data_IF_420686007382
#
_entry.id   IF_420686007382
#
_cell.length_a   1.000
_cell.length_b   1.000
_cell.length_c   1.000
_cell.angle_alpha   90.00
_cell.angle_beta   90.00
_cell.angle_gamma   90.00
#
_symmetry.space_group_name_H-M   'P 1'
#
loop_
_entity.id
_entity.type
_entity.pdbx_description
1 polymer ?
#
# COMPACT_ATOMS: atom_id res chain seq x y z
N UNK A 1 30.47 9.68 -1.77
CA UNK A 1 29.13 9.81 -1.47
C UNK A 1 28.17 10.28 -2.42
N UNK A 2 27.31 9.29 -1.97
CA UNK A 2 26.77 8.72 -3.49
C UNK A 2 25.33 9.71 -3.77
N UNK A 3 25.42 11.13 -4.54
CA UNK A 3 24.16 11.71 -5.13
C UNK A 3 23.31 11.77 -4.74
N UNK A 4 22.27 12.62 -4.42
CA UNK A 4 20.47 12.74 -4.72
C UNK A 4 20.16 12.23 -6.11
N UNK A 5 19.78 11.46 -6.08
CA UNK A 5 18.68 11.23 -7.57
C UNK A 5 17.01 11.43 -6.81
N UNK A 6 16.82 12.88 -7.11
CA UNK A 6 15.80 13.45 -7.21
C UNK A 6 15.37 13.19 -8.56
N UNK A 7 14.24 12.51 -9.04
CA UNK A 7 13.63 12.92 -9.66
C UNK A 7 12.23 14.14 -9.28
N UNK A 8 12.83 15.11 -9.78
CA UNK A 8 11.55 16.15 -10.46
C UNK A 8 10.55 15.68 -11.01
N UNK A 9 9.20 15.27 -10.64
CA UNK A 9 8.03 15.49 -11.24
C UNK A 9 7.12 16.16 -10.34
N UNK A 10 6.77 17.52 -10.63
CA UNK A 10 5.50 18.12 -9.84
C UNK A 10 4.56 17.72 -10.86
N UNK A 11 3.28 16.86 -10.51
CA UNK A 11 1.97 16.81 -10.74
C UNK A 11 1.01 16.64 -9.95
N UNK A 12 0.71 16.94 -9.13
CA UNK A 12 -0.94 17.14 -8.73
C UNK A 12 -0.84 16.51 -7.07
N UNK A 13 -1.72 17.23 -6.47
CA UNK A 13 -2.64 17.05 -4.67
C UNK A 13 -0.79 17.42 -4.11
N UNK A 14 -1.22 18.43 -2.92
CA UNK A 14 -0.30 18.41 -1.69
C UNK A 14 -0.54 17.29 -1.08
N UNK A 15 0.24 15.93 -1.15
CA UNK A 15 0.76 15.37 0.39
C UNK A 15 1.94 15.98 0.50
N UNK A 16 2.38 15.27 1.87
CA UNK A 16 3.83 16.21 2.16
C UNK A 16 4.84 15.20 1.53
N UNK A 17 6.00 15.73 1.36
CA UNK A 17 7.14 15.20 0.69
C UNK A 17 7.72 14.03 1.88
N UNK A 18 8.21 13.78 0.48
CA UNK A 18 9.04 12.02 1.97
C UNK A 18 9.64 12.75 2.80
N UNK A 19 10.72 13.85 1.72
CA UNK A 19 11.85 14.53 3.47
C UNK A 19 10.94 14.90 4.42
N UNK A 20 9.67 16.14 4.06
CA UNK A 20 9.16 16.33 5.59
C UNK A 20 8.76 15.04 6.24
N UNK A 21 8.41 13.80 5.89
CA UNK A 21 7.80 12.78 6.78
C UNK A 21 8.66 12.41 7.04
N UNK A 22 10.07 11.96 6.55
CA UNK A 22 11.94 11.73 7.57
C UNK A 22 12.07 12.51 8.22
N UNK A 23 11.92 14.20 7.92
CA UNK A 23 11.84 14.71 9.36
C UNK A 23 11.02 14.79 10.56
N UNK A 24 10.09 14.25 10.69
CA UNK A 24 8.89 13.75 11.53
C UNK A 24 9.44 12.68 11.96
N UNK A 25 10.05 11.52 11.64
CA UNK A 25 10.44 10.52 11.71
C UNK A 25 11.67 10.57 12.52
N UNK A 26 12.19 11.17 11.82
CA UNK A 26 13.94 11.78 12.78
C UNK A 26 13.95 12.62 13.77
N UNK A 27 12.78 13.53 14.09
CA UNK A 27 12.03 14.14 15.25
C UNK A 27 11.20 13.44 16.21
N UNK A 28 11.08 11.90 16.25
CA UNK A 28 10.47 10.95 16.74
C UNK A 28 9.17 10.60 16.95
N UNK A 29 8.78 11.75 15.74
CA UNK A 29 7.39 11.14 15.60
C UNK A 29 6.94 9.56 14.57
N UNK A 30 7.45 8.89 15.26
CA UNK A 30 7.53 7.17 14.60
C UNK A 30 6.37 6.72 14.73
N UNK A 31 5.15 6.30 13.61
CA UNK A 31 4.03 5.44 13.46
C UNK A 31 4.06 4.97 12.57
N UNK A 32 2.65 4.08 12.43
CA UNK A 32 2.04 3.56 11.32
C UNK A 32 1.34 4.43 10.23
N UNK A 33 0.88 5.47 10.91
CA UNK A 33 0.49 6.70 10.19
C UNK A 33 1.40 7.37 9.44
N UNK A 34 2.86 7.61 9.56
CA UNK A 34 3.71 8.27 9.50
C UNK A 34 4.46 7.13 7.90
N UNK A 35 4.80 6.28 8.19
CA UNK A 35 5.12 5.06 7.33
C UNK A 35 4.44 4.94 6.40
N UNK A 36 2.57 4.42 6.35
CA UNK A 36 1.96 4.73 5.39
C UNK A 36 1.93 6.13 4.22
N UNK A 37 2.39 7.40 4.86
CA UNK A 37 2.28 8.58 4.35
C UNK A 37 3.71 8.40 3.57
N UNK A 38 4.71 8.02 4.08
CA UNK A 38 6.19 7.42 3.70
C UNK A 38 6.07 6.36 2.33
N UNK A 39 5.09 5.36 2.52
CA UNK A 39 4.99 4.30 0.95
C UNK A 39 4.13 5.24 0.17
N UNK A 40 3.48 5.60 0.41
CA UNK A 40 2.04 6.16 -0.46
C UNK A 40 3.52 7.43 -1.50
N UNK A 41 4.46 8.29 -0.68
CA UNK A 41 4.95 8.81 -1.15
C UNK A 41 5.84 8.38 -2.14
N UNK A 42 6.40 7.18 -1.36
CA UNK A 42 7.31 6.40 -2.55
C UNK A 42 6.81 5.53 -3.99
N UNK A 43 5.44 4.92 -3.99
CA UNK A 43 4.87 4.84 -4.59
C UNK A 43 4.34 5.65 -5.66
N UNK A 44 4.14 6.67 -5.02
CA UNK A 44 3.72 7.82 -6.38
C UNK A 44 5.20 8.30 -7.53
N UNK A 45 6.04 7.83 -6.75
CA UNK A 45 7.33 7.62 -7.41
C UNK A 45 7.59 6.92 -8.14
N UNK A 46 6.74 5.86 -8.29
CA UNK A 46 6.88 4.21 -9.01
C UNK A 46 8.00 3.82 -8.39
N UNK A 47 8.23 3.85 -6.77
CA UNK A 47 9.53 3.03 -6.25
C UNK A 47 8.39 2.45 -5.39
N UNK A 48 7.99 0.82 -6.11
CA UNK A 48 6.46 -0.13 -5.22
C UNK A 48 8.03 -0.58 -4.66
N UNK A 49 9.08 -1.27 -4.51
CA UNK A 49 9.45 -1.45 -3.57
C UNK A 49 9.96 -0.82 -2.19
N UNK A 50 10.58 0.21 -2.05
CA UNK A 50 10.80 1.33 -0.94
C UNK A 50 9.18 1.69 -0.24
N UNK A 51 8.12 1.53 -0.94
CA UNK A 51 7.21 1.73 -0.54
C UNK A 51 6.72 0.66 0.35
N UNK A 52 6.55 -0.77 -0.18
CA UNK A 52 6.42 -1.97 0.38
C UNK A 52 7.14 -1.90 1.66
N UNK A 53 8.72 -2.32 1.67
CA UNK A 53 9.54 -2.01 3.12
C UNK A 53 8.95 -0.47 3.72
N UNK A 54 8.53 0.27 3.54
CA UNK A 54 7.48 1.49 4.56
C UNK A 54 6.44 0.90 5.21
N UNK A 55 5.77 0.54 3.97
CA UNK A 55 4.17 -0.67 4.72
C UNK A 55 4.48 -1.65 5.41
N UNK A 56 5.38 -2.50 5.51
CA UNK A 56 5.99 -3.35 6.16
C UNK A 56 6.17 -3.23 7.58
N UNK A 57 6.77 -2.08 7.84
CA UNK A 57 7.25 -1.26 9.17
C UNK A 57 6.23 -0.91 9.58
N UNK A 58 5.00 -0.18 9.01
CA UNK A 58 4.07 0.06 9.25
C UNK A 58 3.09 -0.78 10.00
N UNK A 59 2.81 -2.02 9.28
CA UNK A 59 1.92 -2.99 9.74
C UNK A 59 2.97 -3.71 11.01
N UNK A 60 3.95 -3.47 11.38
CA UNK A 60 4.88 -3.88 12.43
C UNK A 60 4.60 -2.94 13.65
N UNK A 61 4.23 -1.88 13.59
CA UNK A 61 4.27 -0.91 14.49
C UNK A 61 1.89 -1.39 14.96
N UNK A 62 1.65 -1.11 14.02
CA UNK A 62 0.32 -1.51 14.61
C UNK A 62 -0.23 -2.51 12.97
N UNK A 63 -0.83 -3.78 13.73
CA UNK A 63 -1.38 -4.74 12.50
C UNK A 63 -2.53 -4.84 12.78
N UNK A 64 -3.47 -3.90 13.23
CA UNK A 64 -4.76 -4.02 12.90
C UNK A 64 -4.88 -2.73 11.72
N UNK A 65 -4.14 -2.27 10.96
CA UNK A 65 -3.56 -0.63 10.16
C UNK A 65 -4.56 -1.18 8.58
N UNK A 66 -5.47 -1.85 8.41
CA UNK A 66 -6.38 -2.33 7.15
C UNK A 66 -5.65 -1.80 5.69
N UNK A 67 -5.39 -0.09 6.26
CA UNK A 67 -4.99 0.53 5.07
C UNK A 67 -3.72 0.68 4.26
N UNK A 68 -2.73 -0.07 5.05
CA UNK A 68 -1.35 -0.34 4.59
C UNK A 68 -1.19 -2.11 4.21
N UNK A 69 -2.17 -2.96 4.69
CA UNK A 69 -1.89 -4.44 3.80
C UNK A 69 -3.38 -3.85 2.57
N UNK A 70 -4.08 -3.36 2.98
CA UNK A 70 -4.72 -2.55 1.40
C UNK A 70 -3.77 -2.20 0.20
N UNK A 71 -2.53 -1.25 0.46
CA UNK A 71 -1.94 -0.66 -0.36
C UNK A 71 -1.16 -1.29 -0.56
N UNK A 72 -0.28 -2.49 0.16
CA UNK A 72 0.36 -3.73 -0.09
C UNK A 72 0.21 -4.92 -1.47
N UNK A 73 -1.50 -4.47 -1.08
CA UNK A 73 -1.62 -5.78 -2.00
C UNK A 73 -1.93 -4.81 -3.72
N UNK A 74 -2.51 -3.50 -3.44
CA UNK A 74 -2.91 -3.04 -4.77
C UNK A 74 -0.98 -2.74 -5.57
N UNK A 75 -0.30 -2.13 -4.68
CA UNK A 75 1.22 -2.13 -4.93
C UNK A 75 1.60 -4.11 -5.48
N UNK A 76 1.13 -4.66 -4.75
CA UNK A 76 2.03 -5.90 -5.73
C UNK A 76 0.91 -6.54 -7.17
N UNK A 77 -0.18 -6.11 -7.10
CA UNK A 77 -1.18 -5.80 -8.43
C UNK A 77 -0.24 -4.97 -9.42
N UNK A 78 0.14 -4.35 -9.05
CA UNK A 78 0.60 -2.99 -10.00
C UNK A 78 1.97 -3.44 -10.75
N UNK A 79 2.40 -4.32 -10.10
CA UNK A 79 3.77 -5.32 -10.12
C UNK A 79 3.19 -6.29 -11.28
N UNK A 80 2.08 -6.62 -11.07
CA UNK A 80 1.45 -8.45 -11.62
C UNK A 80 1.97 -8.92 -10.76
N UNK A 81 2.35 -9.00 -9.05
CA UNK A 81 2.65 -10.00 -8.51
C UNK A 81 1.40 -10.54 -7.80
N UNK A 82 0.35 -11.09 -8.81
CA UNK A 82 -0.75 -11.78 -8.09
C UNK A 82 -0.80 -12.50 -6.54
N UNK A 83 0.15 -13.24 -6.62
CA UNK A 83 0.30 -14.08 -5.17
C UNK A 83 0.27 -12.99 -4.13
N UNK A 84 1.22 -12.16 -4.04
CA UNK A 84 1.90 -11.68 -2.82
C UNK A 84 0.55 -10.38 -2.67
N UNK A 85 -0.35 -9.82 -3.90
CA UNK A 85 -1.60 -9.26 -4.15
C UNK A 85 -2.61 -9.59 -2.93
N UNK A 86 -2.76 -11.56 -3.51
CA UNK A 86 -3.96 -11.79 -2.68
C UNK A 86 -3.71 -11.99 -1.43
N UNK A 87 -1.92 -12.69 -0.57
CA UNK A 87 -1.95 -12.56 0.69
C UNK A 87 -2.16 -11.00 1.28
N UNK A 88 -1.64 -10.27 0.86
CA UNK A 88 -2.01 -8.53 1.50
C UNK A 88 -3.42 -8.64 1.51
N UNK A 89 -4.34 -8.76 -0.01
CA UNK A 89 -5.73 -8.41 0.85
C UNK A 89 -6.59 -9.69 1.71
N UNK A 90 -5.61 -11.05 1.56
CA UNK A 90 -6.35 -11.61 2.53
C UNK A 90 -6.27 -11.27 3.93
N UNK A 91 -5.10 -10.66 4.19
CA UNK A 91 -4.64 -10.12 5.89
C UNK A 91 -5.64 -8.73 5.70
N UNK A 92 -5.45 -7.69 4.97
CA UNK A 92 -6.11 -6.16 4.94
C UNK A 92 -8.25 -7.01 5.17
N UNK A 93 -8.52 -8.43 4.45
CA UNK A 93 -9.95 -8.28 4.81
C UNK A 93 -10.18 -8.89 6.44
N UNK A 94 -9.04 -9.49 6.55
CA UNK A 94 -9.22 -10.33 7.88
C UNK A 94 -9.61 -9.00 8.96
N UNK A 95 -8.56 -7.97 9.22
CA UNK A 95 -8.16 -7.06 9.88
C UNK A 95 -9.60 -6.08 9.80
N UNK A 96 -9.90 -5.81 8.16
CA UNK A 96 -11.41 -5.14 8.42
C UNK A 96 -12.69 -5.67 8.93
N UNK A 97 -12.72 -7.27 8.86
CA UNK A 97 -13.53 -7.32 9.09
C UNK A 97 -13.72 -7.33 10.87
N UNK A 98 -12.23 -7.27 11.69
CA UNK A 98 -12.22 -6.98 13.04
C UNK A 98 -12.57 -5.65 13.48
N UNK A 99 -12.36 -4.74 12.54
CA UNK A 99 -12.47 -3.68 12.74
C UNK A 99 -14.10 -3.11 12.60
N UNK A 100 -14.58 -4.16 12.02
CA UNK A 100 -15.90 -3.63 11.55
C UNK A 100 -15.98 -3.05 10.30
N UNK A 101 -14.99 -2.89 9.35
CA UNK A 101 -14.75 -1.58 8.41
C UNK A 101 -15.87 -2.59 6.88
N UNK A 102 -16.65 -2.71 7.07
CA UNK A 102 -18.18 -3.48 5.69
C UNK A 102 -17.86 -3.05 4.91
N UNK A 103 -17.30 -1.83 4.44
CA UNK A 103 -17.32 -1.47 2.94
C UNK A 103 -16.15 -2.15 2.12
N UNK A 104 -14.84 -1.72 3.07
CA UNK A 104 -13.51 -2.64 2.91
C UNK A 104 -13.79 -3.95 2.58
N UNK A 105 -14.27 -4.73 3.71
CA UNK A 105 -14.57 -6.14 3.46
C UNK A 105 -15.30 -6.48 2.17
N UNK A 106 -16.18 -5.92 1.69
CA UNK A 106 -17.00 -5.78 0.96
C UNK A 106 -15.98 -5.80 -0.71
N UNK A 107 -15.28 -4.91 -0.88
CA UNK A 107 -14.68 -4.64 -2.09
C UNK A 107 -13.30 -5.27 -1.63
N UNK A 108 -12.84 -5.89 -1.17
CA UNK A 108 -11.40 -6.91 -0.75
C UNK A 108 -11.78 -8.50 -1.00
N UNK A 109 -13.37 -8.47 -0.58
CA UNK A 109 -13.90 -9.77 -0.82
C UNK A 109 -14.11 -10.07 -2.05
N UNK A 110 -14.11 -9.07 -2.91
CA UNK A 110 -14.57 -9.16 -4.67
C UNK A 110 -13.54 -8.95 -5.52
N UNK A 111 -12.64 -8.35 -4.74
CA UNK A 111 -11.26 -8.22 -5.09
C UNK A 111 -10.73 -9.62 -5.24
N UNK A 112 -10.54 -10.34 -4.17
CA UNK A 112 -9.68 -11.73 -3.94
C UNK A 112 -10.68 -12.34 -4.73
N UNK A 113 -11.71 -12.68 -4.76
CA UNK A 113 -12.52 -13.45 -5.34
C UNK A 113 -12.12 -13.39 -7.05
N UNK A 114 -12.22 -12.55 -7.66
CA UNK A 114 -11.31 -11.80 -8.84
C UNK A 114 -10.04 -12.24 -9.15
N UNK A 115 -9.24 -12.06 -8.31
CA UNK A 115 -7.67 -12.60 -8.62
C UNK A 115 -7.24 -14.05 -8.49
N UNK A 116 -8.69 -14.72 -7.51
CA UNK A 116 -8.76 -16.17 -7.85
C UNK A 116 -8.90 -16.92 -8.52
N UNK A 117 -10.43 -16.57 -9.00
CA UNK A 117 -11.13 -16.87 -10.65
C UNK A 117 -10.44 -16.76 -11.65
N UNK A 118 -9.63 -17.77 -12.16
CA UNK A 118 -9.36 -17.39 -13.55
C UNK A 118 -10.45 -16.61 -14.57
N UNK A 119 -9.39 -15.84 -15.23
CA UNK A 119 -10.30 -14.74 -15.79
C UNK A 119 -11.07 -15.86 -16.47
N UNK A 120 -12.30 -14.91 -16.69
CA UNK A 120 -13.52 -15.51 -17.33
C UNK A 120 -13.10 -15.57 -19.10
N UNK A 121 -13.29 -16.36 -20.33
CA UNK A 121 -12.48 -16.02 -20.89
C UNK A 121 -13.91 -15.01 -21.52
N UNK A 122 -13.03 -13.81 -22.29
CA UNK A 122 -14.12 -12.99 -22.85
C UNK A 122 -14.33 -13.51 -24.44
N UNK A 123 -15.82 -13.90 -23.96
CA UNK A 123 -16.94 -14.46 -24.82
C UNK A 123 -17.09 -12.90 -25.53
N UNK A 124 -16.42 -12.39 -26.23
CA UNK A 124 -16.49 -11.11 -27.11
C UNK A 124 -17.38 -11.45 -28.34
N UNK A 125 -18.39 -11.03 -28.47
CA UNK A 125 -19.51 -11.51 -29.67
C UNK A 125 -20.05 -10.58 -29.51
#
# INVERSE_FOLDING_TARGET
MNSPKTPTNASAVPGPSPEALERMLAAGRDGALLRMSLALAYHRREDAATALMHLEKAVALDADFTAAHRLQGLIALGLGDNTKAEAAFATALEVAQRRGELQLVKELTVRLRRLRAPSPPRTDN
#
